data_IF_234255615513
#
_entry.id   IF_234255615513
#
_cell.length_a   1.000
_cell.length_b   1.000
_cell.length_c   1.000
_cell.angle_alpha   90.00
_cell.angle_beta   90.00
_cell.angle_gamma   90.00
#
_symmetry.space_group_name_H-M   'P 1'
#
loop_
_entity.id
_entity.type
_entity.pdbx_description
1 polymer ?
#
# COMPACT_ATOMS: atom_id res chain seq x y z
N UNK A 1 -7.10 -18.31 -10.87
CA UNK A 1 -6.67 -18.45 -9.36
C UNK A 1 -5.39 -18.06 -9.35
N UNK A 2 -5.45 -17.52 -8.27
CA UNK A 2 -3.46 -16.73 -7.92
C UNK A 2 -3.70 -16.54 -6.44
N UNK A 3 -2.58 -16.63 -5.54
CA UNK A 3 -2.16 -16.20 -4.28
C UNK A 3 -2.81 -14.78 -3.63
N UNK A 4 -3.12 -14.50 -2.51
CA UNK A 4 -3.21 -13.17 -2.46
C UNK A 4 -2.00 -12.58 -2.09
N UNK A 5 -1.37 -11.01 -2.04
CA UNK A 5 -0.03 -10.50 -1.25
C UNK A 5 -0.93 -9.32 -0.65
N UNK A 6 -0.11 -9.77 0.79
CA UNK A 6 -0.64 -8.75 1.69
C UNK A 6 0.37 -7.84 2.41
N UNK A 7 0.75 -6.68 2.03
CA UNK A 7 1.59 -6.00 2.28
C UNK A 7 1.40 -4.80 4.01
N UNK A 8 1.74 -4.90 4.53
CA UNK A 8 1.57 -3.80 5.74
C UNK A 8 2.92 -2.84 6.02
N UNK A 9 2.43 -1.94 6.11
CA UNK A 9 3.30 -0.95 6.67
C UNK A 9 3.60 -0.88 7.59
N UNK A 10 4.43 -0.53 8.60
CA UNK A 10 3.76 -0.50 10.27
C UNK A 10 4.04 1.00 10.79
N UNK A 11 4.88 1.95 10.03
CA UNK A 11 5.21 3.17 9.78
C UNK A 11 4.18 4.21 9.65
N UNK A 12 3.13 3.79 8.62
CA UNK A 12 2.01 4.18 7.91
C UNK A 12 0.92 4.81 9.37
N UNK A 13 0.36 6.18 8.67
CA UNK A 13 -0.47 6.41 10.05
C UNK A 13 0.87 7.28 10.89
N UNK A 14 1.30 7.27 11.02
CA UNK A 14 2.28 8.00 11.77
C UNK A 14 3.42 9.29 11.83
N UNK A 15 3.05 9.55 10.60
CA UNK A 15 4.00 10.49 9.71
C UNK A 15 3.75 11.72 10.89
N UNK A 16 4.93 12.97 10.83
CA UNK A 16 4.37 13.58 11.56
C UNK A 16 4.04 14.86 10.95
N UNK A 17 3.30 15.09 9.82
CA UNK A 17 2.73 15.99 9.66
C UNK A 17 1.17 15.67 10.22
N UNK A 18 1.24 14.11 10.50
CA UNK A 18 -0.17 13.99 12.05
C UNK A 18 0.16 14.66 13.17
N UNK A 19 1.40 14.40 13.64
CA UNK A 19 1.71 15.26 14.59
C UNK A 19 1.23 16.78 15.40
N UNK A 20 1.75 17.30 13.99
CA UNK A 20 1.66 18.66 13.87
C UNK A 20 0.17 19.51 13.72
N UNK A 21 -0.36 18.52 12.65
CA UNK A 21 -2.14 18.87 12.93
C UNK A 21 -3.01 17.75 14.02
N UNK A 22 -2.47 17.46 14.99
CA UNK A 22 -2.27 16.68 16.32
C UNK A 22 -3.91 15.90 15.69
N UNK A 23 -3.71 15.18 14.93
CA UNK A 23 -4.50 13.66 14.52
C UNK A 23 -3.94 12.58 15.08
N UNK A 24 -5.14 11.76 15.09
CA UNK A 24 -4.94 10.25 15.76
C UNK A 24 -3.67 9.22 15.13
N UNK A 25 -2.79 8.40 15.98
CA UNK A 25 -1.79 8.14 15.28
C UNK A 25 -2.73 6.82 15.24
N UNK A 26 -2.47 5.64 14.07
CA UNK A 26 -2.52 4.48 13.80
C UNK A 26 -1.99 4.02 14.75
N UNK A 27 -2.84 3.00 15.60
CA UNK A 27 -1.81 2.17 16.63
C UNK A 27 -1.61 0.45 15.74
N UNK A 28 -0.26 0.20 16.25
CA UNK A 28 -0.08 -0.97 15.60
C UNK A 28 -1.06 -2.55 15.91
N UNK A 29 -1.48 -2.38 17.08
CA UNK A 29 -2.88 -3.33 17.68
C UNK A 29 -4.17 -2.98 16.14
N UNK A 30 -4.63 -1.74 16.03
CA UNK A 30 -5.54 -1.43 15.11
C UNK A 30 -5.48 -2.29 13.74
N UNK A 31 -3.83 -1.86 13.29
CA UNK A 31 -3.15 -2.94 11.83
C UNK A 31 -3.73 -4.10 12.21
N UNK A 32 -2.93 -4.74 12.94
CA UNK A 32 -2.89 -6.07 13.58
C UNK A 32 -4.45 -6.66 13.12
N UNK A 33 -5.62 -5.91 13.85
CA UNK A 33 -6.82 -6.43 13.94
C UNK A 33 -7.27 -6.58 12.02
N UNK A 34 -6.87 -4.99 11.77
CA UNK A 34 -7.49 -4.86 10.21
C UNK A 34 -7.00 -6.34 9.34
N UNK A 35 -5.29 -6.50 9.71
CA UNK A 35 -5.09 -8.08 9.14
C UNK A 35 -5.53 -9.35 9.30
N UNK A 36 -5.74 -9.10 10.61
CA UNK A 36 -6.95 -10.45 10.90
C UNK A 36 -8.16 -10.74 10.37
N UNK A 37 -8.46 -9.65 10.00
CA UNK A 37 -10.21 -9.22 9.50
C UNK A 37 -9.91 -9.27 7.45
N UNK A 38 -8.86 -8.87 7.09
CA UNK A 38 -8.36 -8.73 5.74
C UNK A 38 -7.85 -10.71 5.15
N UNK A 39 -7.35 -11.24 5.97
CA UNK A 39 -7.08 -12.55 5.64
C UNK A 39 -8.01 -13.39 5.85
N UNK A 40 -9.03 -13.08 7.22
CA UNK A 40 -10.45 -14.02 7.43
C UNK A 40 -11.09 -13.83 6.16
N UNK A 41 -11.38 -12.46 5.98
CA UNK A 41 -12.59 -12.29 4.83
C UNK A 41 -11.75 -12.78 3.20
N UNK A 42 -10.64 -12.70 3.23
CA UNK A 42 -9.90 -13.45 1.46
C UNK A 42 -10.28 -14.94 1.75
N UNK A 43 -9.95 -15.65 2.83
CA UNK A 43 -10.31 -17.15 2.98
C UNK A 43 -11.38 -17.34 2.75
N UNK A 44 -12.48 -16.87 3.45
CA UNK A 44 -13.72 -17.08 3.36
C UNK A 44 -14.27 -16.92 2.13
N UNK A 45 -13.68 -16.65 1.42
CA UNK A 45 -14.56 -15.54 -0.28
C UNK A 45 -13.70 -16.56 -1.47
N UNK A 46 -12.89 -17.14 -1.45
CA UNK A 46 -12.34 -18.11 -2.05
C UNK A 46 -10.73 -18.04 -2.38
N UNK A 47 -9.97 -17.38 -1.85
CA UNK A 47 -8.47 -17.26 -1.70
C UNK A 47 -7.75 -18.88 -0.74
N UNK A 48 -6.93 -19.22 -2.16
CA UNK A 48 -6.59 -20.72 -1.55
C UNK A 48 -5.29 -20.33 -0.51
N UNK A 49 -4.62 -19.18 -1.20
CA UNK A 49 -2.91 -19.26 -0.45
C UNK A 49 -2.85 -17.26 0.03
N UNK A 50 -2.69 -16.77 1.03
CA UNK A 50 -2.16 -15.37 1.69
C UNK A 50 -1.04 -15.14 1.70
N UNK A 51 -0.56 -14.37 1.20
CA UNK A 51 1.17 -14.33 1.63
C UNK A 51 1.10 -13.05 2.16
N UNK A 52 2.06 -12.91 3.53
CA UNK A 52 2.09 -12.00 4.35
C UNK A 52 4.15 -11.86 4.65
N UNK A 53 4.36 -10.63 4.84
CA UNK A 53 5.74 -10.55 4.78
C UNK A 53 5.79 -10.55 6.76
N UNK A 54 7.06 -11.09 7.20
CA UNK A 54 7.35 -10.41 8.59
C UNK A 54 7.49 -8.39 8.05
N UNK A 55 7.67 -8.08 9.01
CA UNK A 55 7.97 -6.89 9.62
C UNK A 55 8.27 -6.34 10.76
N UNK A 56 9.00 -5.15 10.92
CA UNK A 56 9.52 -5.24 12.14
C UNK A 56 9.27 -4.89 13.61
N UNK A 57 7.92 -4.95 13.59
CA UNK A 57 6.55 -4.95 14.88
C UNK A 57 5.98 -6.08 15.11
N UNK A 58 5.99 -6.82 13.96
CA UNK A 58 5.55 -8.34 14.11
C UNK A 58 4.15 -8.41 14.11
N UNK A 59 3.53 -7.20 13.21
CA UNK A 59 2.08 -7.22 13.23
C UNK A 59 1.02 -7.75 12.21
N UNK A 60 1.92 -8.49 11.24
CA UNK A 60 1.18 -9.67 10.29
C UNK A 60 1.39 -10.67 10.90
N UNK A 61 2.82 -11.38 11.56
CA UNK A 61 2.63 -12.30 12.21
C UNK A 61 1.81 -12.85 13.42
N UNK A 62 1.87 -11.80 14.23
CA UNK A 62 0.57 -11.75 15.50
C UNK A 62 -1.37 -11.48 14.83
N UNK A 63 -1.28 -11.25 13.53
CA UNK A 63 -2.87 -10.68 12.79
C UNK A 63 -3.18 -12.59 12.65
N UNK A 64 -2.07 -13.08 12.51
CA UNK A 64 -2.30 -14.67 12.06
C UNK A 64 -2.16 -15.69 13.15
N UNK A 65 -1.78 -15.35 14.27
CA UNK A 65 -0.99 -16.20 15.02
C UNK A 65 -2.49 -17.06 15.45
N UNK A 66 -4.09 -16.68 16.13
CA UNK A 66 -4.50 -17.88 16.17
C UNK A 66 -5.98 -18.07 14.76
N UNK A 67 -5.31 -17.86 13.90
CA UNK A 67 -6.26 -18.12 12.56
C UNK A 67 -6.14 -19.95 12.33
N UNK A 68 -6.99 -20.32 11.92
CA UNK A 68 -6.82 -22.01 11.64
C UNK A 68 -6.79 -22.20 10.89
N UNK A 69 -7.00 -22.27 9.80
CA UNK A 69 -6.23 -22.34 7.96
C UNK A 69 -4.61 -21.66 8.05
N UNK A 70 -3.89 -21.84 8.82
CA UNK A 70 -2.80 -21.79 8.97
C UNK A 70 -2.24 -22.12 7.49
N UNK A 71 -2.24 -23.12 7.07
CA UNK A 71 -1.63 -24.05 6.21
C UNK A 71 -1.68 -23.40 4.47
N UNK A 72 -2.93 -22.20 4.23
CA UNK A 72 -3.20 -21.35 3.65
C UNK A 72 -2.83 -19.98 3.46
N UNK A 73 -1.96 -19.69 5.27
CA UNK A 73 -1.18 -18.82 5.47
C UNK A 73 0.48 -18.68 5.39
N UNK A 74 0.90 -18.06 4.40
CA UNK A 74 2.65 -18.01 3.95
C UNK A 74 3.26 -17.00 4.59
N UNK A 75 3.87 -17.10 5.77
CA UNK A 75 4.84 -15.89 6.19
C UNK A 75 5.91 -15.91 5.29
N UNK A 76 6.24 -14.63 4.39
CA UNK A 76 7.60 -14.47 3.59
C UNK A 76 8.68 -13.83 4.92
N UNK A 77 9.54 -14.78 5.04
CA UNK A 77 11.03 -14.25 6.20
C UNK A 77 11.99 -13.53 5.27
N UNK A 78 12.69 -12.59 5.46
CA UNK A 78 13.50 -11.80 4.75
C UNK A 78 14.58 -11.06 6.15
N UNK A 79 16.01 -10.56 5.68
CA UNK A 79 16.31 -9.71 6.37
C UNK A 79 15.84 -8.31 6.29
N UNK A 80 15.26 -7.88 7.06
CA UNK A 80 14.65 -6.61 7.14
C UNK A 80 16.30 -5.47 7.36
N UNK A 81 15.43 -4.31 6.29
CA UNK A 81 16.51 -2.77 6.58
C UNK A 81 15.89 -1.71 6.85
N UNK A 82 14.73 -2.11 7.37
CA UNK A 82 13.98 -0.97 8.15
C UNK A 82 13.35 0.08 7.08
N UNK A 83 13.47 -0.15 5.52
CA UNK A 83 13.37 1.00 5.11
C UNK A 83 12.26 0.74 3.87
N UNK A 84 12.03 1.77 2.95
CA UNK A 84 11.25 1.58 1.77
C UNK A 84 11.87 0.10 1.04
N UNK A 85 13.13 -0.56 1.12
CA UNK A 85 13.09 -1.65 0.15
C UNK A 85 12.80 -3.26 0.89
N UNK A 86 12.34 -3.24 2.33
CA UNK A 86 11.48 -4.25 2.47
C UNK A 86 9.92 -4.37 1.76
N UNK A 87 9.40 -3.23 1.96
CA UNK A 87 8.56 -3.43 1.09
C UNK A 87 8.64 -3.82 -0.50
N UNK A 88 10.01 -3.56 -1.58
CA UNK A 88 10.26 -3.96 -2.28
C UNK A 88 10.38 -5.14 -2.13
N UNK A 89 11.19 -5.91 -1.30
CA UNK A 89 11.33 -7.21 -1.42
C UNK A 89 10.28 -7.68 -1.08
N UNK A 90 9.37 -7.85 -0.35
CA UNK A 90 8.44 -8.38 0.04
C UNK A 90 7.45 -8.23 -1.38
N UNK A 91 7.30 -7.30 -2.19
CA UNK A 91 6.40 -7.42 -3.01
C UNK A 91 6.92 -8.10 -4.33
N UNK A 92 8.53 -8.36 -4.54
CA UNK A 92 9.38 -9.01 -5.17
C UNK A 92 8.94 -10.40 -5.18
N UNK A 93 9.14 -11.03 -3.91
CA UNK A 93 9.02 -12.14 -3.72
C UNK A 93 7.42 -12.81 -3.80
N UNK A 94 6.60 -11.99 -2.96
CA UNK A 94 5.20 -12.23 -3.18
C UNK A 94 4.46 -12.33 -4.79
N UNK A 95 5.00 -11.47 -6.00
CA UNK A 95 5.20 -11.33 -6.93
C UNK A 95 5.82 -13.09 -7.84
N UNK A 96 6.50 -13.52 -7.14
CA UNK A 96 7.47 -14.49 -7.41
C UNK A 96 6.67 -15.69 -7.22
N UNK A 97 6.03 -15.56 -6.16
CA UNK A 97 5.58 -16.74 -5.56
C UNK A 97 4.24 -16.99 -6.56
N UNK A 98 3.45 -15.83 -7.52
CA UNK A 98 2.21 -16.04 -8.08
C UNK A 98 1.33 -15.41 -7.36
N UNK A 99 1.68 -14.28 -6.92
CA UNK A 99 0.58 -12.98 -6.24
C UNK A 99 0.62 -12.11 -7.70
N UNK A 100 -1.07 -11.80 -7.80
CA UNK A 100 -1.07 -10.66 -8.86
C UNK A 100 -2.08 -9.79 -8.42
N UNK A 101 -2.97 -10.18 -7.05
CA UNK A 101 -3.40 -9.32 -6.52
C UNK A 101 -2.72 -8.86 -4.83
N UNK A 102 -3.22 -7.52 -4.77
CA UNK A 102 -2.22 -6.82 -3.55
C UNK A 102 -3.32 -6.34 -2.61
N UNK A 103 -3.32 -6.96 -1.60
CA UNK A 103 -3.91 -5.62 -0.22
C UNK A 103 -2.47 -4.95 0.55
N UNK A 104 -2.48 -3.47 0.00
CA UNK A 104 -1.54 -3.10 0.26
C UNK A 104 -2.26 -2.06 1.89
N UNK A 105 -2.00 -2.21 2.87
CA UNK A 105 -2.10 -1.52 4.24
C UNK A 105 -0.95 -0.50 4.55
N UNK A 106 -1.49 0.77 3.89
CA UNK A 106 -0.44 1.91 3.86
C UNK A 106 -0.92 3.27 3.55
N UNK A 107 0.39 3.98 3.17
CA UNK A 107 -0.13 5.37 2.58
C UNK A 107 0.34 5.27 1.09
N UNK A 108 0.38 6.66 0.54
CA UNK A 108 0.75 6.54 -0.99
C UNK A 108 1.92 6.05 -1.60
N UNK A 109 2.82 6.58 -0.63
CA UNK A 109 4.43 6.15 -0.58
C UNK A 109 4.26 4.62 -0.85
N UNK A 110 3.75 3.57 -0.04
CA UNK A 110 3.65 2.25 0.13
C UNK A 110 2.95 1.67 -1.37
N UNK A 111 2.25 2.43 -1.66
CA UNK A 111 1.60 1.86 -2.72
C UNK A 111 1.93 2.14 -4.04
N UNK A 112 2.67 3.27 -4.02
CA UNK A 112 3.38 3.96 -5.05
C UNK A 112 4.74 3.05 -5.56
N UNK A 113 5.47 2.35 -4.24
CA UNK A 113 6.52 1.11 -4.52
C UNK A 113 5.70 -0.24 -4.86
N UNK A 114 4.85 -0.66 -4.40
CA UNK A 114 4.15 -2.14 -4.77
C UNK A 114 4.49 -1.82 -6.06
N UNK A 115 3.17 -0.75 -6.65
CA UNK A 115 3.10 -0.62 -8.30
C UNK A 115 4.27 -0.16 -9.01
N UNK A 116 5.56 0.15 -8.36
CA UNK A 116 6.50 0.56 -9.31
C UNK A 116 7.67 -0.91 -9.26
N UNK A 117 7.08 -1.75 -8.35
CA UNK A 117 7.62 -3.03 -8.02
C UNK A 117 6.95 -4.01 -8.88
N UNK A 118 5.54 -3.95 -9.11
CA UNK A 118 5.18 -4.72 -9.69
C UNK A 118 4.09 -4.01 -10.67
N UNK A 119 4.34 -3.39 -11.66
CA UNK A 119 3.23 -2.56 -12.88
C UNK A 119 2.31 -3.44 -12.64
N UNK A 120 1.62 -4.28 -13.08
CA UNK A 120 0.74 -5.28 -12.93
C UNK A 120 -0.35 -5.93 -12.50
N UNK A 121 0.16 -5.81 -11.01
CA UNK A 121 -0.75 -6.12 -10.12
C UNK A 121 -1.84 -5.09 -9.72
N UNK A 122 -2.88 -6.11 -9.40
CA UNK A 122 -3.97 -5.01 -9.27
C UNK A 122 -4.17 -4.65 -7.96
N UNK A 123 -4.37 -4.41 -7.00
CA UNK A 123 -4.34 -2.90 -6.42
C UNK A 123 -5.33 -2.94 -5.42
N UNK A 124 -5.54 -2.78 -4.18
CA UNK A 124 -6.53 -2.92 -3.12
C UNK A 124 -5.88 -1.64 -2.06
N UNK A 125 -5.75 -0.53 -2.16
CA UNK A 125 -4.88 0.10 -1.19
C UNK A 125 -6.03 0.59 -0.17
N UNK A 126 -5.51 0.58 1.09
CA UNK A 126 -6.19 0.63 2.33
C UNK A 126 -5.32 1.70 3.29
N UNK A 127 -6.41 2.69 3.29
CA UNK A 127 -5.66 3.70 3.98
C UNK A 127 -5.37 3.67 5.57
N UNK A 128 -4.46 3.68 6.22
CA UNK A 128 -4.15 3.66 7.61
C UNK A 128 -4.08 5.58 8.34
N UNK A 129 -4.45 6.02 7.71
CA UNK A 129 -4.42 7.31 7.85
C UNK A 129 -5.29 8.54 6.84
N UNK A 130 -5.22 9.69 7.38
CA UNK A 130 -6.30 10.79 7.27
C UNK A 130 -5.66 11.72 5.94
N UNK A 131 -4.64 11.43 5.18
CA UNK A 131 -3.76 12.17 4.44
C UNK A 131 -3.12 10.92 3.29
N UNK A 132 -3.96 10.59 2.93
CA UNK A 132 -3.67 9.85 1.43
C UNK A 132 -4.31 10.46 0.43
N UNK A 133 -4.41 10.42 -0.93
CA UNK A 133 -5.30 10.48 -1.98
C UNK A 133 -5.40 8.90 -2.72
N UNK A 134 -4.46 7.99 -2.86
CA UNK A 134 -4.68 6.88 -3.76
C UNK A 134 -5.50 6.00 -2.75
N UNK A 135 -4.62 5.37 -1.06
CA UNK A 135 -5.38 4.34 -0.31
C UNK A 135 -7.42 4.74 0.05
N UNK A 136 -8.15 4.29 -0.11
CA UNK A 136 -9.44 4.31 0.85
C UNK A 136 -9.15 4.01 1.79
N UNK A 137 -10.62 4.32 2.59
CA UNK A 137 -10.94 4.23 4.32
C UNK A 137 -11.91 3.18 3.53
N UNK A 138 -11.98 1.95 3.74
CA UNK A 138 -12.42 0.54 3.49
C UNK A 138 -12.78 -0.37 4.74
N UNK A 139 -13.14 -0.96 5.18
CA UNK A 139 -13.56 -2.38 6.15
C UNK A 139 -13.08 -2.89 5.50
N UNK A 140 -11.90 -3.64 6.43
CA UNK A 140 -10.74 -4.81 6.33
C UNK A 140 -11.85 -6.15 5.87
N UNK A 141 -12.75 -6.42 6.62
CA UNK A 141 -12.97 -7.35 6.06
C UNK A 141 -14.01 -7.57 4.41
N UNK A 142 -14.51 -6.38 3.83
CA UNK A 142 -15.02 -5.97 2.42
C UNK A 142 -14.06 -6.09 1.95
N UNK A 143 -12.56 -5.23 2.28
CA UNK A 143 -11.42 -5.39 1.19
C UNK A 143 -11.29 -6.86 1.41
N UNK A 144 -10.91 -7.63 2.13
CA UNK A 144 -10.55 -9.00 1.92
C UNK A 144 -11.33 -10.12 1.42
N UNK A 145 -12.50 -9.99 1.52
CA UNK A 145 -13.53 -10.72 1.24
C UNK A 145 -13.36 -10.55 -0.80
N UNK A 146 -13.80 -9.03 -1.43
CA UNK A 146 -13.32 -8.51 -2.43
C UNK A 146 -12.00 -9.45 -2.76
N UNK A 147 -10.73 -9.23 -2.47
CA UNK A 147 -9.75 -9.78 -2.99
C UNK A 147 -9.75 -11.11 -3.23
N UNK A 148 -10.53 -11.68 -2.26
CA UNK A 148 -10.17 -13.64 -2.39
C UNK A 148 -11.58 -13.86 -3.45
N UNK A 149 -12.34 -13.09 -3.68
CA UNK A 149 -13.21 -13.16 -4.98
C UNK A 149 -12.54 -12.74 -6.23
N UNK A 150 -11.56 -11.81 -6.28
CA UNK A 150 -11.11 -12.20 -7.54
C UNK A 150 -9.76 -12.68 -7.79
N UNK A 151 -8.98 -13.31 -6.13
CA UNK A 151 -7.95 -14.34 -6.49
C UNK A 151 -8.65 -15.77 -6.81
N UNK A 152 -9.73 -16.04 -6.50
CA UNK A 152 -10.52 -17.34 -6.40
C UNK A 152 -10.92 -17.47 -7.93
N UNK A 153 -10.74 -16.08 -9.06
CA UNK A 153 -11.54 -15.79 -10.12
C UNK A 153 -13.50 -15.95 -10.73
N UNK A 154 -14.04 -15.61 -9.24
CA UNK A 154 -15.32 -15.37 -9.52
C UNK A 154 -15.97 -14.02 -9.27
N UNK A 155 -14.71 -12.95 -9.06
CA UNK A 155 -14.89 -11.68 -10.37
C UNK A 155 -14.07 -11.37 -10.98
N UNK A 156 -14.22 -11.13 -12.58
CA UNK A 156 -13.26 -11.17 -13.88
C UNK A 156 -12.63 -9.75 -12.63
N UNK A 157 -10.99 -9.75 -13.35
CA UNK A 157 -10.66 -8.31 -13.21
C UNK A 157 -10.79 -7.19 -14.38
N UNK A 158 -11.41 -7.37 -15.43
CA UNK A 158 -11.50 -6.63 -16.34
C UNK A 158 -12.95 -5.48 -15.94
N UNK A 159 -14.05 -6.76 -15.65
CA UNK A 159 -15.01 -5.28 -15.47
C UNK A 159 -15.07 -5.03 -13.90
N UNK A 160 -14.25 -5.39 -13.23
CA UNK A 160 -14.57 -4.81 -11.63
C UNK A 160 -13.32 -4.40 -11.28
N UNK A 161 -11.82 -3.97 -11.81
CA UNK A 161 -10.25 -3.05 -11.75
C UNK A 161 -10.93 -2.14 -13.14
N UNK A 162 -10.39 -0.70 -12.50
CA UNK A 162 -9.79 -0.29 -13.51
C UNK A 162 -8.71 0.45 -13.26
N UNK A 163 -7.93 0.56 -14.72
CA UNK A 163 -6.64 1.15 -15.03
C UNK A 163 -6.82 2.41 -14.05
N UNK A 164 -5.38 2.78 -13.03
CA UNK A 164 -5.29 3.98 -12.64
C UNK A 164 -4.10 4.55 -13.54
N UNK A 165 -3.78 5.91 -13.95
CA UNK A 165 -3.07 6.89 -14.17
C UNK A 165 -1.92 6.89 -13.06
N UNK A 166 -0.67 7.47 -14.05
CA UNK A 166 0.61 7.34 -13.18
C UNK A 166 1.06 8.71 -13.93
N UNK A 167 2.24 9.16 -12.94
CA UNK A 167 3.04 10.00 -13.43
C UNK A 167 4.12 9.50 -13.52
N UNK A 168 5.21 8.92 -14.84
CA UNK A 168 6.21 8.79 -15.31
C UNK A 168 7.47 10.19 -15.05
N UNK A 169 8.25 9.98 -14.45
CA UNK A 169 9.61 11.07 -14.11
C UNK A 169 10.79 10.54 -14.56
N UNK A 170 11.53 10.67 -15.61
CA UNK A 170 12.41 10.73 -16.08
C UNK A 170 13.72 12.35 -15.99
N UNK A 171 14.61 12.31 -15.29
CA UNK A 171 15.69 12.82 -15.20
C UNK A 171 16.66 12.75 -16.25
N UNK A 172 17.78 13.96 -16.43
CA UNK A 172 18.10 14.33 -17.19
C UNK A 172 19.58 13.46 -16.97
N UNK A 173 19.51 12.77 -15.74
CA UNK A 173 20.85 12.09 -15.26
C UNK A 173 20.39 10.60 -16.00
N UNK A 174 18.99 9.99 -16.25
CA UNK A 174 18.88 8.95 -16.42
C UNK A 174 18.22 8.53 -15.33
N UNK A 175 17.88 8.63 -14.29
CA UNK A 175 17.01 8.32 -13.28
C UNK A 175 15.20 8.67 -13.30
N UNK A 176 14.93 7.20 -13.05
CA UNK A 176 13.41 7.20 -13.55
C UNK A 176 12.61 7.53 -11.97
N UNK A 177 11.59 7.95 -12.29
CA UNK A 177 10.84 7.31 -10.66
C UNK A 177 9.11 7.22 -11.00
N UNK A 178 8.10 7.12 -10.35
CA UNK A 178 6.30 6.92 -10.45
C UNK A 178 6.15 7.70 -9.65
N UNK A 179 4.70 8.34 -10.13
CA UNK A 179 4.05 8.97 -9.11
C UNK A 179 2.69 8.47 -8.92
N UNK A 180 1.75 7.99 -8.20
CA UNK A 180 0.35 7.67 -8.33
C UNK A 180 -0.57 8.95 -8.15
N UNK A 181 -0.05 9.77 -7.27
CA UNK A 181 -1.09 11.23 -6.90
C UNK A 181 -0.26 11.55 -7.86
N UNK A 182 0.29 12.68 -7.80
CA UNK A 182 1.08 13.90 -8.25
C UNK A 182 2.76 14.01 -8.17
N UNK A 183 3.76 14.83 -9.01
CA UNK A 183 4.67 14.97 -9.72
C UNK A 183 4.96 16.21 -9.58
N UNK A 184 5.31 17.14 -8.67
CA UNK A 184 5.72 17.93 -8.18
C UNK A 184 7.26 19.02 -8.49
N UNK A 185 7.49 19.79 -9.30
CA UNK A 185 8.45 20.32 -9.65
C UNK A 185 8.87 21.95 -8.94
N UNK A 186 9.27 21.74 -7.79
CA UNK A 186 9.93 23.14 -7.13
C UNK A 186 11.19 24.17 -7.46
N UNK A 187 11.02 25.20 -7.03
CA UNK A 187 12.65 25.90 -7.07
C UNK A 187 12.66 26.31 -5.92
N UNK A 188 14.41 26.32 -5.74
CA UNK A 188 14.48 26.76 -4.54
C UNK A 188 14.53 26.21 -3.04
N UNK A 189 13.98 24.67 -3.52
CA UNK A 189 13.89 24.15 -2.47
C UNK A 189 15.02 23.41 -1.64
N UNK A 190 15.10 23.03 -0.32
CA UNK A 190 16.22 22.11 0.16
C UNK A 190 16.26 21.00 0.01
N UNK A 191 16.88 19.96 0.30
CA UNK A 191 16.88 18.60 0.10
C UNK A 191 17.07 18.02 1.32
N UNK A 192 15.86 17.53 2.14
CA UNK A 192 15.43 16.63 2.93
C UNK A 192 14.40 17.51 3.77
N UNK A 193 13.49 18.45 3.26
CA UNK A 193 12.38 19.12 3.72
C UNK A 193 11.61 18.34 3.57
N UNK A 194 11.22 18.42 5.17
CA UNK A 194 9.93 17.29 5.25
C UNK A 194 8.58 17.80 5.71
N UNK A 195 8.79 19.47 5.52
CA UNK A 195 7.60 19.59 6.01
C UNK A 195 7.34 20.72 4.26
N UNK A 196 5.54 21.08 4.24
CA UNK A 196 4.61 21.74 2.90
C UNK A 196 5.74 22.90 3.09
N UNK A 197 6.13 22.98 1.78
CA UNK A 197 7.15 24.05 1.34
C UNK A 197 6.21 25.22 0.92
N UNK A 198 6.68 26.45 0.93
CA UNK A 198 5.61 27.41 0.36
C UNK A 198 5.22 26.97 -1.02
N UNK A 199 4.13 27.98 -1.33
CA UNK A 199 3.39 27.79 -2.67
C UNK A 199 4.23 28.42 -3.54
N UNK A 200 5.04 29.08 -2.85
CA UNK A 200 5.51 30.33 -4.19
C UNK A 200 6.98 29.70 -4.81
N UNK A 201 7.14 28.16 -4.09
CA UNK A 201 8.40 27.04 -4.64
C UNK A 201 7.57 26.87 -5.91
N UNK A 202 6.42 26.33 -5.92
CA UNK A 202 5.90 25.38 -6.88
C UNK A 202 5.81 26.17 -8.46
N UNK A 203 6.90 25.24 -9.17
CA UNK A 203 6.92 25.65 -10.76
C UNK A 203 5.89 25.01 -11.18
N UNK A 204 6.01 23.78 -11.20
CA UNK A 204 4.86 22.73 -11.95
C UNK A 204 4.13 21.53 -11.07
N UNK A 205 3.49 21.01 -11.43
CA UNK A 205 2.46 20.10 -11.02
C UNK A 205 1.57 19.25 -11.86
N UNK A 206 2.21 17.78 -12.12
CA UNK A 206 1.53 16.97 -13.08
C UNK A 206 0.45 16.12 -12.05
N UNK A 207 -0.51 15.97 -12.36
CA UNK A 207 -1.43 14.68 -11.53
C UNK A 207 -2.06 13.81 -12.44
N UNK A 208 -1.85 12.67 -11.59
CA UNK A 208 -2.60 11.19 -11.82
C UNK A 208 -3.66 11.00 -11.44
N UNK A 209 -3.86 11.71 -10.04
CA UNK A 209 -4.87 11.65 -9.78
C UNK A 209 -5.40 13.15 -8.25
N UNK A 210 -6.99 13.82 -8.39
CA UNK A 210 -7.29 14.37 -7.87
C UNK A 210 -8.20 13.44 -7.20
N UNK A 211 -9.05 14.00 -5.57
CA UNK A 211 -9.34 13.93 -5.03
C UNK A 211 -10.42 15.24 -4.05
N UNK A 212 -10.98 15.93 -4.44
CA UNK A 212 -11.67 16.59 -3.95
C UNK A 212 -11.79 17.10 -1.99
N UNK A 213 -11.92 14.92 -1.72
CA UNK A 213 -11.60 15.18 -0.28
C UNK A 213 -10.57 14.85 0.15
N UNK A 214 -9.47 14.96 -0.45
CA UNK A 214 -8.22 14.26 0.22
C UNK A 214 -7.41 15.74 0.78
N UNK A 215 -6.71 16.00 2.14
CA UNK A 215 -6.06 16.56 2.72
C UNK A 215 -4.13 16.38 2.41
N UNK A 216 -3.92 17.28 1.58
CA UNK A 216 -2.58 17.66 1.40
C UNK A 216 -2.45 18.71 0.18
N UNK A 217 -1.45 18.11 -0.98
CA UNK A 217 -0.88 18.97 -1.90
C UNK A 217 -1.65 18.79 -2.85
N UNK A 218 -1.95 17.64 -3.11
CA UNK A 218 -2.92 17.29 -4.38
C UNK A 218 -4.68 17.10 -4.00
#
# INVERSE_FOLDING_TARGET
MHPLGIIVNPMSGRDVRRVAARASISAHHDKQQQVTRLVLGALQNGAQEVYLAREPFRISERAVENIAEKTQIKMLEFKLKHNAHDTVTAAKRMWAAGCRTFIVLGGDGTNRIVARTCPDAVLLPISTGTNNVFPQMVEASVAGAAAGLICSGQVPIEENCYRCKQVHVECDDGTTDLALVDAILLKNDQLGSLLPFSASNISQIFLARSEAASVGIS
#
